data_IF_527220604869
#
_entry.id   IF_527220604869
#
_cell.length_a   1.000
_cell.length_b   1.000
_cell.length_c   1.000
_cell.angle_alpha   90.00
_cell.angle_beta   90.00
_cell.angle_gamma   90.00
#
_symmetry.space_group_name_H-M   'P 1'
#
loop_
_entity.id
_entity.type
_entity.pdbx_description
1 polymer ?
#
# COMPACT_ATOMS: atom_id res chain seq x y z
N UNK A 1 -25.14 -2.65 1.59
CA UNK A 1 -24.04 -2.62 0.81
C UNK A 1 -22.87 -3.65 1.12
N UNK A 2 -22.79 -4.75 0.53
CA UNK A 2 -22.22 -5.76 1.07
C UNK A 2 -20.76 -5.35 1.35
N UNK A 3 -20.78 -6.64 2.45
CA UNK A 3 -19.30 -5.82 3.32
C UNK A 3 -17.80 -6.59 1.90
N UNK A 4 -16.47 -5.70 2.51
CA UNK A 4 -15.59 -5.59 1.91
C UNK A 4 -14.70 -6.68 2.77
N UNK A 5 -14.29 -8.19 2.19
CA UNK A 5 -13.97 -9.07 2.95
C UNK A 5 -12.41 -8.59 2.60
N UNK A 6 -11.08 -8.68 3.33
CA UNK A 6 -10.10 -7.86 3.40
C UNK A 6 -9.30 -9.34 3.60
N UNK A 7 -8.35 -9.89 3.33
CA UNK A 7 -7.64 -11.16 2.95
C UNK A 7 -6.14 -10.48 3.36
N UNK A 8 -5.43 -11.08 4.56
CA UNK A 8 -3.98 -11.13 4.34
C UNK A 8 -3.41 -12.40 3.56
N UNK A 9 -3.02 -12.12 3.04
CA UNK A 9 -1.94 -13.23 2.26
C UNK A 9 -0.51 -13.21 1.96
N UNK A 10 0.27 -13.97 2.32
CA UNK A 10 1.68 -14.32 2.71
C UNK A 10 2.19 -14.26 1.54
N UNK A 11 3.28 -14.97 0.98
CA UNK A 11 3.30 -15.50 -0.12
C UNK A 11 3.14 -16.24 -1.35
N UNK A 12 3.24 -16.50 -2.88
CA UNK A 12 3.04 -17.25 -3.67
C UNK A 12 1.58 -17.40 -3.59
N UNK A 13 0.82 -16.69 -3.52
CA UNK A 13 -0.45 -16.56 -3.69
C UNK A 13 -0.37 -16.55 -5.19
N UNK A 14 -1.35 -17.76 -6.06
CA UNK A 14 -1.29 -17.68 -7.41
C UNK A 14 -1.98 -15.89 -8.15
N UNK A 15 -2.93 -15.64 -7.44
CA UNK A 15 -3.85 -14.12 -7.25
C UNK A 15 -2.71 -13.24 -7.95
N UNK A 16 -1.34 -13.31 -6.66
CA UNK A 16 -0.38 -12.17 -6.47
C UNK A 16 1.07 -12.48 -7.91
N UNK A 17 0.90 -13.62 -8.11
CA UNK A 17 2.08 -13.66 -9.06
C UNK A 17 2.08 -12.77 -10.21
N UNK A 18 1.56 -12.37 -10.64
CA UNK A 18 1.11 -11.04 -11.67
C UNK A 18 1.73 -9.78 -11.11
N UNK A 19 1.58 -10.29 -9.99
CA UNK A 19 2.02 -8.50 -9.31
C UNK A 19 3.58 -8.69 -8.73
N UNK A 20 3.80 -9.66 -8.31
CA UNK A 20 5.04 -10.13 -7.48
C UNK A 20 6.17 -10.80 -8.16
N UNK A 21 6.71 -10.28 -9.09
CA UNK A 21 7.58 -10.72 -10.35
C UNK A 21 8.98 -11.11 -9.59
N UNK A 22 10.14 -10.76 -9.08
CA UNK A 22 10.82 -10.56 -8.60
C UNK A 22 10.86 -9.95 -7.39
N UNK A 23 10.66 -9.11 -6.84
CA UNK A 23 10.09 -8.44 -5.30
C UNK A 23 10.07 -9.75 -4.36
N UNK A 24 10.68 -9.66 -3.01
CA UNK A 24 10.28 -10.78 -2.15
C UNK A 24 8.97 -9.77 -1.70
N UNK A 25 8.14 -9.29 -2.09
CA UNK A 25 6.83 -8.82 -1.35
C UNK A 25 5.98 -10.18 -0.78
N UNK A 26 5.91 -10.05 1.10
CA UNK A 26 5.26 -11.22 1.25
C UNK A 26 3.92 -10.90 2.06
N UNK A 27 3.70 -9.55 1.98
CA UNK A 27 2.97 -9.08 2.87
C UNK A 27 1.70 -8.33 2.20
N UNK A 28 0.69 -9.46 1.46
CA UNK A 28 -0.32 -8.40 0.86
C UNK A 28 -1.71 -8.59 1.35
N UNK A 29 -2.84 -7.49 0.76
CA UNK A 29 -3.94 -7.00 1.05
C UNK A 29 -4.65 -7.35 0.41
N UNK A 30 -6.22 -8.06 -0.15
CA UNK A 30 -6.82 -8.07 -1.29
C UNK A 30 -8.27 -7.79 -0.32
N UNK A 31 -8.98 -6.73 -1.60
CA UNK A 31 -10.51 -6.08 -0.97
C UNK A 31 -10.97 -6.98 -1.76
N UNK A 32 -12.32 -7.74 -1.12
CA UNK A 32 -12.82 -8.41 -1.84
C UNK A 32 -14.58 -7.81 -1.76
N UNK A 33 -15.18 -7.99 -2.99
CA UNK A 33 -16.60 -7.55 -2.95
C UNK A 33 -17.23 -9.04 -3.43
N UNK A 34 -18.32 -9.44 -2.89
CA UNK A 34 -18.80 -10.48 -3.01
C UNK A 34 -18.21 -11.46 -3.92
N UNK A 35 -17.23 -11.80 -3.51
CA UNK A 35 -15.98 -12.81 -4.20
C UNK A 35 -15.24 -12.32 -5.21
N UNK A 36 -15.06 -11.13 -5.46
CA UNK A 36 -14.92 -10.21 -6.62
C UNK A 36 -13.82 -9.43 -5.92
N UNK A 37 -12.23 -9.65 -6.37
CA UNK A 37 -10.96 -8.89 -5.85
C UNK A 37 -11.25 -7.40 -6.91
N UNK A 38 -11.74 -6.26 -5.70
CA UNK A 38 -11.88 -5.10 -5.90
C UNK A 38 -10.62 -4.20 -5.72
N UNK A 39 -9.39 -4.71 -4.79
CA UNK A 39 -8.72 -3.95 -4.24
C UNK A 39 -7.17 -4.72 -4.12
N UNK A 40 -6.19 -4.16 -4.05
CA UNK A 40 -4.91 -5.16 -3.17
C UNK A 40 -4.33 -3.69 -2.83
N UNK A 41 -3.11 -4.22 -1.82
CA UNK A 41 -2.10 -3.32 -1.23
C UNK A 41 -0.93 -4.09 -0.73
N UNK A 42 0.18 -4.07 -0.75
CA UNK A 42 1.19 -4.74 -0.07
C UNK A 42 2.60 -4.08 0.47
N UNK A 43 2.74 -4.60 1.51
CA UNK A 43 4.26 -3.62 1.84
C UNK A 43 4.86 -5.08 2.25
N UNK A 44 6.61 -4.38 2.26
CA UNK A 44 7.83 -5.13 2.14
C UNK A 44 8.64 -4.44 3.18
N UNK A 45 9.29 -5.05 3.66
CA UNK A 45 10.53 -4.62 4.88
C UNK A 45 11.56 -3.99 4.17
N UNK A 46 11.68 -2.33 4.40
CA UNK A 46 12.67 -1.20 4.26
C UNK A 46 13.93 -1.68 5.11
N UNK A 47 13.47 -1.12 5.92
CA UNK A 47 14.71 -0.92 6.75
C UNK A 47 14.40 -1.60 8.36
N UNK A 48 14.95 -1.95 9.49
CA UNK A 48 14.58 -2.79 10.24
C UNK A 48 13.26 -2.23 10.92
N UNK A 49 13.09 -1.36 10.65
CA UNK A 49 11.68 -0.55 11.38
C UNK A 49 10.59 0.21 10.59
N UNK A 50 10.98 -0.28 9.35
CA UNK A 50 10.40 0.65 8.26
C UNK A 50 9.65 -0.48 7.26
N UNK A 51 8.71 -0.25 6.96
CA UNK A 51 7.88 -0.65 5.64
C UNK A 51 7.86 0.05 4.42
N UNK A 52 7.55 -0.38 3.16
CA UNK A 52 7.03 0.22 1.96
C UNK A 52 6.09 -0.27 1.66
N UNK A 53 4.79 0.38 1.71
CA UNK A 53 3.64 0.27 0.81
C UNK A 53 4.25 0.50 -0.95
N UNK A 54 3.38 -0.92 -0.89
CA UNK A 54 3.71 -0.93 -2.83
C UNK A 54 2.62 -1.68 -3.10
N UNK A 55 2.37 -1.43 -4.20
CA UNK A 55 1.26 -2.47 -5.40
C UNK A 55 -0.12 -1.99 -4.81
N UNK A 56 -0.47 -0.62 -4.77
CA UNK A 56 -1.66 -0.18 -3.92
C UNK A 56 -2.35 0.19 -5.25
N UNK A 57 -3.65 -1.04 -5.54
CA UNK A 57 -4.19 -0.80 -6.52
C UNK A 57 -5.91 -0.87 -6.33
N UNK A 58 -6.84 0.10 -6.92
CA UNK A 58 -8.11 -0.30 -6.90
C UNK A 58 -8.63 -0.26 -8.01
N UNK A 59 -9.68 -1.24 -8.31
CA UNK A 59 -10.22 -1.22 -10.10
C UNK A 59 -10.94 -0.04 -9.78
N UNK A 60 -10.91 0.34 -10.86
CA UNK A 60 -11.23 1.98 -11.32
C UNK A 60 -13.14 1.50 -11.11
N UNK A 61 -13.64 0.94 -10.86
CA UNK A 61 -15.22 0.78 -10.89
C UNK A 61 -15.94 0.75 -9.61
N UNK A 62 -14.18 0.60 -8.71
CA UNK A 62 -14.89 0.65 -7.18
C UNK A 62 -13.95 2.02 -6.66
N UNK A 63 -13.47 3.03 -7.14
CA UNK A 63 -12.72 4.06 -6.53
C UNK A 63 -13.67 4.83 -6.28
N UNK A 64 -13.30 5.46 -5.15
CA UNK A 64 -14.10 6.69 -4.70
C UNK A 64 -15.40 6.03 -3.50
N UNK A 65 -14.72 5.09 -2.99
CA UNK A 65 -15.40 3.98 -2.39
C UNK A 65 -14.38 3.53 -0.86
N UNK A 66 -13.43 4.38 -0.51
CA UNK A 66 -12.25 3.81 0.72
C UNK A 66 -11.72 2.89 0.73
N UNK A 67 -11.77 1.92 -0.61
CA UNK A 67 -11.32 0.98 -0.88
C UNK A 67 -10.08 0.62 -0.38
N UNK A 68 -9.23 1.74 -0.95
CA UNK A 68 -7.93 2.53 -0.78
C UNK A 68 -7.60 2.50 0.62
N UNK A 69 -8.09 3.59 1.40
CA UNK A 69 -8.31 3.81 3.02
C UNK A 69 -8.36 2.55 3.72
N UNK A 70 -8.71 1.54 3.07
CA UNK A 70 -9.69 0.47 3.79
C UNK A 70 -8.32 -0.60 3.68
N UNK A 71 -7.87 -0.71 2.69
CA UNK A 71 -6.29 -1.66 2.40
C UNK A 71 -5.83 -0.79 2.90
N UNK A 72 -5.10 0.31 2.65
CA UNK A 72 -4.40 1.27 3.76
C UNK A 72 -4.07 0.76 4.99
N UNK A 73 -5.15 0.85 5.48
CA UNK A 73 -5.21 0.61 7.02
C UNK A 73 -4.90 -0.99 7.74
N UNK A 74 -5.58 -1.67 6.65
CA UNK A 74 -5.31 -2.77 7.30
C UNK A 74 -3.62 -3.27 7.07
N UNK A 75 -2.77 -2.83 5.89
CA UNK A 75 -1.42 -2.71 5.78
C UNK A 75 -0.94 -2.34 6.94
N UNK A 76 -1.07 -1.15 7.67
CA UNK A 76 -0.64 -0.75 8.64
C UNK A 76 -0.87 -1.39 9.94
N UNK A 77 -1.99 -1.58 10.03
CA UNK A 77 -2.59 -2.71 11.30
C UNK A 77 -1.55 -3.69 11.72
N UNK A 78 -1.56 -4.46 9.94
CA UNK A 78 -0.34 -5.49 9.93
C UNK A 78 1.32 -5.42 10.48
N UNK A 79 1.63 -4.13 9.60
CA UNK A 79 2.92 -3.66 9.81
C UNK A 79 2.93 -3.68 11.56
N UNK A 80 2.11 -2.98 12.34
CA UNK A 80 2.30 -2.44 13.88
C UNK A 80 2.19 -3.88 14.27
N UNK A 81 1.48 -4.61 14.24
CA UNK A 81 1.48 -5.63 14.64
C UNK A 81 3.05 -6.85 14.45
N UNK A 82 3.43 -6.51 13.79
CA UNK A 82 4.59 -6.63 13.28
C UNK A 82 6.31 -6.48 13.52
N UNK A 83 5.84 -5.28 14.54
CA UNK A 83 6.11 -4.46 15.29
C UNK A 83 7.43 -3.05 14.78
N UNK A 84 6.75 -2.88 13.33
CA UNK A 84 7.20 -2.15 12.39
C UNK A 84 6.85 -0.59 13.08
N UNK A 85 7.46 0.27 12.77
CA UNK A 85 7.09 1.79 13.77
C UNK A 85 7.04 2.76 12.56
N UNK A 86 7.32 2.90 11.67
CA UNK A 86 7.45 3.84 10.02
C UNK A 86 6.84 3.48 8.80
N UNK A 87 5.82 3.93 7.99
CA UNK A 87 5.43 3.04 6.75
C UNK A 87 5.97 4.43 5.33
N UNK A 88 6.47 3.45 4.50
CA UNK A 88 6.80 4.93 3.63
C UNK A 88 6.55 4.39 2.75
N UNK A 89 5.77 5.58 1.66
CA UNK A 89 5.50 5.10 0.32
C UNK A 89 6.19 6.30 -0.95
N UNK A 90 6.13 5.93 -2.14
CA UNK A 90 6.40 6.96 -3.53
C UNK A 90 5.04 6.56 -4.22
N UNK A 91 5.09 7.84 -4.87
CA UNK A 91 3.57 8.13 -5.69
C UNK A 91 4.23 8.86 -7.00
N UNK A 92 3.64 9.07 -7.77
CA UNK A 92 4.29 9.77 -9.00
C UNK A 92 3.52 11.25 -9.11
N UNK A 93 4.13 12.34 -9.15
CA UNK A 93 3.53 13.51 -9.07
C UNK A 93 2.30 13.96 -9.85
N UNK A 94 2.45 13.33 -10.96
CA UNK A 94 1.57 13.25 -11.83
C UNK A 94 -0.17 12.58 -11.42
N UNK A 95 -0.29 12.31 -10.09
CA UNK A 95 -1.19 11.50 -9.35
C UNK A 95 -1.77 11.93 -8.41
N UNK A 96 -2.05 13.04 -8.60
CA UNK A 96 -2.93 14.27 -7.27
C UNK A 96 -3.43 13.41 -6.51
N UNK A 97 -4.56 12.37 -6.85
CA UNK A 97 -5.38 12.01 -6.22
C UNK A 97 -5.15 10.81 -4.97
N UNK A 98 -3.71 10.11 -5.90
CA UNK A 98 -2.67 9.32 -4.84
C UNK A 98 -2.36 10.29 -4.06
N UNK A 99 -1.88 11.23 -3.90
CA UNK A 99 -1.10 12.16 -3.10
C UNK A 99 -2.01 12.75 -2.03
N UNK A 100 -3.30 12.84 -2.22
CA UNK A 100 -4.18 13.29 -1.46
C UNK A 100 -4.98 12.39 -0.70
N UNK A 101 -4.61 11.27 -1.44
CA UNK A 101 -5.20 9.92 -0.53
C UNK A 101 -4.52 9.90 0.79
N UNK A 102 -3.03 9.56 0.24
CA UNK A 102 -1.98 9.43 1.90
C UNK A 102 -2.03 10.43 2.14
N UNK A 103 -1.90 11.96 1.83
CA UNK A 103 -2.22 12.86 3.22
C UNK A 103 -3.39 12.39 3.93
N UNK A 104 -4.51 12.32 3.53
CA UNK A 104 -5.75 12.05 4.00
C UNK A 104 -5.51 11.02 5.18
N UNK A 105 -4.69 10.14 4.74
CA UNK A 105 -4.51 9.28 5.89
C UNK A 105 -3.39 9.14 6.59
N UNK A 106 -2.33 10.35 6.97
CA UNK A 106 -1.84 10.80 7.63
C UNK A 106 -0.49 10.83 7.31
N UNK A 107 0.17 10.48 5.96
CA UNK A 107 1.76 10.94 4.87
C UNK A 107 1.46 12.02 5.05
N UNK A 108 3.15 12.25 5.38
CA UNK A 108 3.86 13.48 4.48
C UNK A 108 4.61 13.80 3.94
N UNK A 109 4.72 14.62 2.96
CA UNK A 109 6.02 14.40 1.64
C UNK A 109 7.54 14.34 2.99
N UNK A 110 8.39 13.26 2.25
CA UNK A 110 9.31 13.52 2.85
C UNK A 110 10.86 13.60 1.72
N UNK A 111 12.02 13.53 1.63
CA UNK A 111 12.80 13.33 0.89
C UNK A 111 12.62 12.76 -0.03
N UNK A 112 13.30 12.37 -1.20
CA UNK A 112 13.58 11.33 -2.00
C UNK A 112 14.42 10.03 -1.44
N UNK A 113 13.66 8.70 -1.04
CA UNK A 113 14.81 7.73 -1.13
C UNK A 113 14.78 6.54 -1.42
N UNK A 114 16.05 5.90 -1.35
CA UNK A 114 16.07 4.44 -1.69
C UNK A 114 16.65 4.78 -3.19
N UNK A 115 15.62 4.07 -4.34
CA UNK A 115 15.98 3.64 -5.77
C UNK A 115 15.14 5.06 -6.32
N UNK A 116 14.46 5.88 -5.33
CA UNK A 116 13.69 7.17 -5.81
C UNK A 116 14.50 8.50 -5.97
N UNK A 117 15.43 8.20 -5.44
CA UNK A 117 16.27 9.66 -5.39
C UNK A 117 16.81 9.71 -6.36
N UNK A 118 16.35 11.25 -6.82
CA UNK A 118 17.02 11.86 -8.19
C UNK A 118 16.02 11.38 -9.41
N UNK A 119 14.85 10.90 -9.25
CA UNK A 119 13.55 10.76 -9.82
C UNK A 119 12.60 11.80 -9.91
N UNK A 120 12.91 12.46 -10.70
CA UNK A 120 11.95 13.93 -10.93
C UNK A 120 10.52 13.54 -10.62
N UNK A 121 10.15 12.75 -11.37
CA UNK A 121 8.62 12.27 -11.10
C UNK A 121 8.01 11.88 -9.39
N UNK A 122 8.83 11.71 -8.90
CA UNK A 122 8.87 10.78 -7.61
C UNK A 122 8.36 11.73 -6.55
N UNK A 123 7.35 11.66 -5.79
CA UNK A 123 7.13 11.83 -4.34
C UNK A 123 6.86 10.99 -3.14
N UNK A 124 7.70 11.01 -2.27
CA UNK A 124 7.53 10.28 -1.13
C UNK A 124 7.71 10.94 -0.27
N UNK A 125 6.53 9.76 0.33
CA UNK A 125 6.17 9.66 1.69
C UNK A 125 5.76 9.01 2.94
N UNK A 126 5.41 9.27 4.06
CA UNK A 126 6.18 8.66 5.47
C UNK A 126 4.85 9.01 6.74
N UNK A 127 4.56 7.94 7.45
CA UNK A 127 3.41 7.89 8.57
C UNK A 127 3.91 6.89 8.93
N UNK A 128 4.27 7.49 10.66
CA UNK A 128 4.32 7.20 11.79
C UNK A 128 3.34 6.25 12.33
N UNK A 129 3.65 4.50 12.50
CA UNK A 129 2.95 4.25 12.90
C UNK A 129 2.57 4.07 14.31
N UNK A 130 3.18 4.21 14.87
CA UNK A 130 3.13 4.28 16.49
C UNK A 130 4.29 5.68 17.08
#
# INVERSE_FOLDING_TARGET
MDKDLQIRDGDEHSFYAQFNTIDTIKHVVVSFLEKEAIGCGAFRQYETKKVEIKRMFVHPKYRGRAVATTILNELEKWATELNYTEALLETGKKQPEAISLYKKNGYEIIPSYGQYLNVENSVCMMKKLQ
#
